data_IF_926491334025
#
_entry.id   IF_926491334025
#
_cell.length_a   1.000
_cell.length_b   1.000
_cell.length_c   1.000
_cell.angle_alpha   90.00
_cell.angle_beta   90.00
_cell.angle_gamma   90.00
#
_symmetry.space_group_name_H-M   'P 1'
#
loop_
_entity.id
_entity.type
_entity.pdbx_description
1 polymer ?
#
# COMPACT_ATOMS: atom_id res chain seq x y z
N UNK A 1 40.96 -16.90 -18.63
CA UNK A 1 41.75 -17.15 -17.99
C UNK A 1 40.95 -16.25 -16.36
N UNK A 2 40.31 -16.83 -15.96
CA UNK A 2 40.36 -18.23 -14.79
C UNK A 2 39.30 -18.72 -14.62
N UNK A 3 39.10 -19.94 -14.72
CA UNK A 3 37.91 -20.59 -14.08
C UNK A 3 37.61 -21.11 -12.89
N UNK A 4 36.26 -21.90 -12.49
CA UNK A 4 35.75 -22.62 -11.08
C UNK A 4 35.31 -21.76 -9.90
N UNK A 5 34.69 -22.48 -9.43
CA UNK A 5 33.88 -23.19 -9.34
C UNK A 5 32.77 -23.88 -8.58
N UNK A 6 31.18 -24.71 -8.91
CA UNK A 6 30.62 -25.06 -7.79
C UNK A 6 31.09 -26.31 -6.66
N UNK A 7 30.19 -25.69 -6.02
CA UNK A 7 30.27 -26.90 -5.14
C UNK A 7 28.87 -27.43 -5.12
N UNK A 8 28.01 -28.33 -5.47
CA UNK A 8 26.99 -29.18 -4.80
C UNK A 8 27.38 -30.33 -3.87
N UNK A 9 26.68 -30.41 -2.82
CA UNK A 9 26.41 -31.66 -2.19
C UNK A 9 25.05 -31.95 -1.70
N UNK A 10 24.40 -33.33 -2.80
CA UNK A 10 23.48 -34.04 -2.57
C UNK A 10 23.44 -34.56 -1.11
N UNK A 11 21.80 -34.20 -0.38
CA UNK A 11 21.35 -35.26 0.50
C UNK A 11 20.16 -35.40 0.58
N UNK A 12 19.80 -36.68 -0.24
CA UNK A 12 18.04 -36.97 -0.47
C UNK A 12 18.01 -37.84 1.13
N UNK A 13 16.77 -37.68 2.38
CA UNK A 13 16.10 -38.75 2.38
C UNK A 13 14.83 -38.53 2.60
N UNK A 14 13.96 -39.37 2.33
CA UNK A 14 12.42 -39.38 2.17
C UNK A 14 12.06 -40.55 3.12
N UNK A 15 11.43 -39.63 4.44
CA UNK A 15 10.50 -40.97 5.13
C UNK A 15 9.09 -40.57 5.41
N UNK A 16 7.79 -41.77 5.22
CA UNK A 16 6.56 -41.22 5.20
C UNK A 16 5.99 -41.42 7.01
N UNK A 17 4.90 -41.54 6.85
CA UNK A 17 3.76 -42.30 7.48
C UNK A 17 3.50 -42.19 8.64
N UNK A 18 1.79 -41.83 8.72
CA UNK A 18 0.76 -42.51 9.92
C UNK A 18 1.08 -41.52 11.21
N UNK A 19 0.07 -41.27 11.88
CA UNK A 19 -1.09 -41.60 12.11
C UNK A 19 -1.89 -41.65 13.51
N UNK A 20 -3.43 -41.23 13.35
CA UNK A 20 -3.92 -41.96 14.80
C UNK A 20 -4.04 -40.52 15.63
N UNK A 21 -5.33 -39.90 15.70
CA UNK A 21 -6.89 -40.30 16.42
C UNK A 21 -6.45 -40.62 17.93
N UNK A 22 -7.53 -39.47 18.38
CA UNK A 22 -7.70 -40.24 20.34
C UNK A 22 -8.08 -38.70 20.64
N UNK A 23 -9.76 -39.43 21.51
CA UNK A 23 -10.35 -38.49 21.67
C UNK A 23 -10.55 -38.33 23.00
N UNK A 24 -11.72 -37.61 23.62
CA UNK A 24 -12.82 -37.35 24.64
C UNK A 24 -12.42 -36.91 26.26
N UNK A 25 -13.14 -36.07 26.81
CA UNK A 25 -13.63 -36.46 28.08
C UNK A 25 -13.15 -35.02 28.59
N UNK A 26 -13.76 -33.86 29.19
CA UNK A 26 -15.31 -33.83 30.30
C UNK A 26 -15.36 -34.01 31.43
N UNK A 27 -15.70 -32.79 32.11
CA UNK A 27 -15.64 -32.81 33.48
C UNK A 27 -16.30 -31.32 34.18
N UNK A 28 -17.87 -31.21 34.25
CA UNK A 28 -18.02 -30.16 35.21
C UNK A 28 -18.07 -30.81 36.51
N UNK A 29 -18.34 -29.49 37.52
CA UNK A 29 -18.83 -29.46 38.85
C UNK A 29 -18.89 -27.89 39.22
N UNK A 30 -20.12 -27.65 39.55
CA UNK A 30 -20.05 -26.72 40.40
C UNK A 30 -21.03 -27.60 42.05
N UNK A 31 -20.93 -27.19 42.98
CA UNK A 31 -21.57 -27.11 44.24
C UNK A 31 -21.17 -25.55 45.25
N UNK A 32 -21.92 -25.03 45.53
CA UNK A 32 -23.29 -25.40 46.88
C UNK A 32 -22.43 -24.84 47.87
N UNK A 33 -23.02 -23.26 48.42
CA UNK A 33 -24.25 -23.07 49.28
C UNK A 33 -23.83 -22.76 50.69
N UNK A 34 -24.02 -21.50 51.42
CA UNK A 34 -25.07 -21.45 52.96
C UNK A 34 -24.09 -21.19 54.12
N UNK A 35 -24.62 -20.29 54.81
CA UNK A 35 -24.57 -20.26 56.19
C UNK A 35 -23.71 -19.32 56.90
N UNK A 36 -23.32 -18.04 57.81
CA UNK A 36 -24.12 -18.00 58.73
C UNK A 36 -24.22 -16.67 59.28
N UNK A 37 -24.83 -15.59 59.49
CA UNK A 37 -24.98 -15.03 60.87
C UNK A 37 -23.72 -13.87 61.17
N UNK A 38 -24.68 -12.51 61.25
CA UNK A 38 -23.98 -11.82 62.48
C UNK A 38 -24.85 -11.43 63.82
N UNK A 39 -23.97 -11.14 64.97
CA UNK A 39 -23.75 -10.20 66.22
C UNK A 39 -23.30 -9.28 66.49
N UNK A 40 -23.10 -8.17 67.24
CA UNK A 40 -22.14 -6.92 67.43
C UNK A 40 -22.40 -7.43 69.09
N UNK A 41 -21.49 -6.27 69.36
CA UNK A 41 -21.81 -5.64 71.38
C UNK A 41 -21.03 -4.48 71.16
N UNK A 42 -21.40 -3.43 71.91
CA UNK A 42 -20.92 -1.96 72.37
C UNK A 42 -19.91 -2.20 73.56
N UNK A 43 -19.80 -1.00 73.54
CA UNK A 43 -19.10 0.00 74.90
C UNK A 43 -17.48 -0.21 74.91
N UNK A 44 -16.56 0.39 75.26
CA UNK A 44 -16.73 1.24 76.47
C UNK A 44 -15.53 2.93 76.56
N UNK A 45 -16.00 3.82 76.84
CA UNK A 45 -15.43 4.67 76.98
C UNK A 45 -14.78 4.95 78.41
N UNK A 46 -13.18 5.41 78.11
CA UNK A 46 -11.77 5.56 79.15
C UNK A 46 -11.57 6.52 78.80
N UNK A 47 -11.55 7.95 79.27
CA UNK A 47 -10.79 8.96 79.69
C UNK A 47 -9.52 8.88 80.54
N UNK A 48 -8.41 9.26 79.87
CA UNK A 48 -6.97 9.95 80.64
C UNK A 48 -5.83 10.19 79.87
N UNK A 49 -5.49 11.39 80.24
CA UNK A 49 -4.83 12.12 80.59
C UNK A 49 -2.98 12.26 79.55
N UNK A 50 -2.77 13.27 78.94
CA UNK A 50 -0.93 13.30 78.61
C UNK A 50 -0.18 12.74 78.37
N UNK A 51 1.10 13.87 76.84
CA UNK A 51 1.66 13.81 76.89
C UNK A 51 2.67 13.07 75.78
N UNK A 52 3.32 13.94 75.05
CA UNK A 52 4.58 13.44 74.26
C UNK A 52 4.26 13.34 72.76
N UNK A 53 4.76 13.86 72.02
CA UNK A 53 5.73 14.00 70.41
C UNK A 53 5.14 13.34 69.68
N UNK A 54 4.29 14.32 68.26
CA UNK A 54 4.12 14.46 67.14
C UNK A 54 5.41 14.79 66.58
N UNK A 55 5.88 13.45 65.56
CA UNK A 55 6.92 14.02 64.72
C UNK A 55 6.24 14.12 63.56
N UNK A 56 5.65 15.24 62.69
CA UNK A 56 5.02 15.19 61.90
C UNK A 56 5.37 15.22 60.72
N UNK A 57 4.89 14.52 60.16
CA UNK A 57 5.66 13.78 58.51
C UNK A 57 5.75 15.23 57.44
N UNK A 58 7.16 15.44 57.20
CA UNK A 58 6.99 16.58 56.00
C UNK A 58 7.34 15.50 55.00
N UNK A 59 6.12 15.82 53.92
CA UNK A 59 5.65 15.61 52.40
C UNK A 59 7.10 15.64 51.69
N UNK A 60 7.19 15.32 50.80
CA UNK A 60 7.82 15.35 49.88
C UNK A 60 8.31 16.95 48.65
N UNK A 61 8.57 17.98 49.27
CA UNK A 61 8.82 19.27 48.43
C UNK A 61 8.59 19.30 46.81
N UNK A 62 7.28 19.30 46.30
CA UNK A 62 6.99 19.48 44.93
C UNK A 62 8.47 20.14 44.20
N UNK A 63 8.95 19.99 42.86
CA UNK A 63 10.00 20.38 42.33
C UNK A 63 9.34 22.08 42.08
N UNK A 64 10.24 22.84 42.53
CA UNK A 64 10.20 24.67 42.03
C UNK A 64 10.39 24.75 40.44
N UNK A 65 9.57 25.10 39.94
CA UNK A 65 9.81 25.61 38.58
C UNK A 65 10.94 26.77 38.73
N UNK A 66 12.08 26.87 38.36
CA UNK A 66 13.48 27.50 38.08
C UNK A 66 12.88 28.46 36.71
N UNK A 67 12.92 29.37 36.96
CA UNK A 67 12.89 30.39 35.42
C UNK A 67 13.36 30.23 34.45
N UNK A 68 12.80 29.88 33.14
CA UNK A 68 13.24 29.68 32.01
C UNK A 68 14.23 30.71 31.77
N UNK A 69 15.73 30.68 31.53
CA UNK A 69 16.84 32.03 31.15
C UNK A 69 16.57 32.01 30.16
N UNK A 70 17.13 33.21 29.38
CA UNK A 70 16.95 33.82 28.00
C UNK A 70 17.98 33.05 26.97
N UNK A 71 18.98 31.66 27.70
CA UNK A 71 19.43 30.96 26.91
C UNK A 71 18.98 30.09 26.47
N UNK A 72 17.99 29.36 27.22
CA UNK A 72 16.78 28.29 27.13
C UNK A 72 15.97 28.59 25.88
N UNK A 73 15.53 29.31 25.83
CA UNK A 73 14.74 30.21 24.74
C UNK A 73 15.82 30.01 23.51
N UNK A 74 16.87 30.90 23.39
CA UNK A 74 17.58 30.78 21.90
C UNK A 74 18.01 29.66 21.54
N UNK A 75 18.27 28.45 22.70
CA UNK A 75 18.77 27.38 22.32
C UNK A 75 17.31 26.31 21.24
N UNK A 76 16.48 26.51 22.06
CA UNK A 76 15.06 26.19 21.17
C UNK A 76 14.84 26.91 20.33
N UNK A 77 14.40 27.81 20.10
CA UNK A 77 14.66 28.63 18.83
C UNK A 77 15.62 27.91 17.62
N UNK A 78 17.01 28.07 17.70
CA UNK A 78 17.77 27.50 17.15
C UNK A 78 17.70 25.96 16.88
N UNK A 79 17.29 25.41 17.67
CA UNK A 79 17.50 23.91 17.54
C UNK A 79 15.81 23.77 16.55
N UNK A 80 15.28 24.26 16.56
CA UNK A 80 13.69 24.14 16.03
C UNK A 80 13.95 25.05 14.33
N UNK A 81 14.92 25.82 14.13
CA UNK A 81 15.22 26.59 12.90
C UNK A 81 16.38 25.18 12.34
N UNK A 82 17.03 24.72 12.79
CA UNK A 82 17.70 23.68 12.35
C UNK A 82 16.87 22.62 11.92
N UNK A 83 15.74 22.20 12.42
CA UNK A 83 15.09 21.16 11.82
C UNK A 83 14.04 21.48 11.15
N UNK A 84 13.41 22.53 10.86
CA UNK A 84 13.03 23.36 9.51
C UNK A 84 13.63 23.21 8.28
N UNK A 85 15.13 23.55 8.32
CA UNK A 85 15.93 23.97 7.54
C UNK A 85 16.31 22.69 7.09
N UNK A 86 16.63 21.73 7.70
CA UNK A 86 16.52 20.25 7.36
C UNK A 86 15.64 19.70 6.48
N UNK A 87 14.51 19.87 7.04
CA UNK A 87 13.16 19.77 6.37
C UNK A 87 12.59 19.86 5.28
N UNK A 88 13.24 21.38 4.80
CA UNK A 88 13.37 22.08 3.93
C UNK A 88 13.95 21.48 2.44
N UNK A 89 15.16 21.20 2.97
CA UNK A 89 16.28 20.79 1.81
C UNK A 89 15.92 19.67 1.87
N UNK A 90 15.38 18.65 2.46
CA UNK A 90 14.68 17.07 2.45
C UNK A 90 13.86 17.51 1.51
N UNK A 91 12.81 18.25 1.51
CA UNK A 91 11.65 18.64 0.47
C UNK A 91 12.06 18.97 -0.73
N UNK A 92 13.17 20.05 -1.28
CA UNK A 92 13.78 20.67 -2.11
C UNK A 92 14.54 19.16 -2.86
N UNK A 93 14.86 18.41 -2.34
CA UNK A 93 16.02 17.10 -2.59
C UNK A 93 15.25 16.02 -3.46
N UNK A 94 13.82 15.77 -2.50
CA UNK A 94 12.60 15.24 -2.99
C UNK A 94 12.07 15.60 -4.34
N UNK A 95 11.77 16.62 -3.99
CA UNK A 95 11.04 17.50 -5.06
C UNK A 95 12.02 17.60 -6.20
N UNK A 96 13.07 17.83 -6.59
CA UNK A 96 14.31 17.89 -7.52
C UNK A 96 13.76 16.26 -7.89
N UNK A 97 14.10 15.34 -6.72
CA UNK A 97 14.31 13.84 -7.66
C UNK A 97 13.53 13.59 -8.14
N UNK A 98 11.99 13.48 -7.95
CA UNK A 98 11.07 13.49 -8.49
C UNK A 98 10.69 14.11 -10.00
N UNK A 99 10.84 15.33 -9.77
CA UNK A 99 11.04 16.18 -10.96
C UNK A 99 11.71 15.55 -12.13
N UNK A 100 13.24 15.00 -11.59
CA UNK A 100 13.86 14.80 -12.74
C UNK A 100 13.65 13.53 -12.93
N UNK A 101 13.20 12.63 -12.54
CA UNK A 101 12.96 10.91 -12.61
C UNK A 101 11.68 11.03 -13.71
N UNK A 102 10.39 12.15 -13.29
CA UNK A 102 9.10 11.89 -13.61
C UNK A 102 8.82 13.11 -14.53
N UNK A 103 9.56 13.97 -15.03
CA UNK A 103 9.30 15.58 -15.82
C UNK A 103 7.44 15.63 -15.49
N UNK A 104 6.58 15.41 -14.23
CA UNK A 104 5.86 15.49 -13.95
C UNK A 104 4.83 16.95 -14.22
N UNK A 105 5.52 17.99 -14.30
CA UNK A 105 4.86 19.24 -14.32
C UNK A 105 4.67 19.84 -15.81
N UNK A 106 5.86 18.78 -17.16
CA UNK A 106 5.82 19.27 -17.87
C UNK A 106 4.68 18.32 -18.98
N UNK A 107 4.97 16.85 -18.10
CA UNK A 107 3.43 15.78 -18.19
C UNK A 107 1.98 16.87 -18.52
N UNK A 108 1.55 16.17 -19.83
CA UNK A 108 0.00 16.00 -20.24
C UNK A 108 -0.89 15.92 -18.53
N UNK A 109 -2.00 15.69 -18.50
CA UNK A 109 -2.61 15.38 -17.85
C UNK A 109 -2.90 14.23 -18.42
N UNK A 110 -3.22 13.77 -19.31
CA UNK A 110 -3.71 12.58 -19.31
C UNK A 110 -2.63 11.79 -19.06
N UNK A 111 -0.91 11.90 -19.63
CA UNK A 111 0.58 11.34 -19.26
C UNK A 111 0.50 11.51 -17.63
N UNK A 112 0.21 11.91 -17.48
CA UNK A 112 0.42 12.07 -15.74
C UNK A 112 -0.71 11.23 -14.89
N UNK A 113 -1.79 10.65 -15.45
CA UNK A 113 -2.54 9.59 -15.03
C UNK A 113 -1.80 8.67 -15.12
N UNK A 114 -1.09 8.27 -16.52
CA UNK A 114 -0.99 6.96 -16.59
C UNK A 114 0.35 6.45 -15.89
N UNK A 115 0.90 7.59 -15.33
CA UNK A 115 2.24 7.74 -14.60
C UNK A 115 2.15 7.03 -13.40
N UNK A 116 0.65 6.33 -13.19
CA UNK A 116 0.43 6.15 -11.72
C UNK A 116 0.06 4.48 -11.72
N UNK A 117 0.84 3.53 -11.98
CA UNK A 117 0.69 2.21 -12.19
C UNK A 117 -0.39 1.10 -10.64
N UNK A 118 -0.37 0.41 -11.60
CA UNK A 118 -1.69 -0.76 -10.96
C UNK A 118 -2.78 -0.17 -10.05
N UNK A 119 -2.42 -0.74 -8.87
CA UNK A 119 -3.34 -0.06 -7.32
C UNK A 119 -3.07 1.75 -7.40
N UNK A 120 -1.81 2.21 -7.54
CA UNK A 120 -2.06 3.53 -7.28
C UNK A 120 -3.06 4.44 -8.28
N UNK A 121 -2.51 3.64 -9.39
CA UNK A 121 -4.00 4.06 -10.79
C UNK A 121 -5.33 4.04 -9.77
N UNK A 122 -5.54 2.73 -9.63
CA UNK A 122 -6.96 2.74 -9.28
C UNK A 122 -7.37 3.89 -7.74
N UNK A 123 -6.23 3.78 -6.87
CA UNK A 123 -6.59 4.86 -6.05
C UNK A 123 -6.70 6.44 -6.09
N UNK A 124 -6.06 6.65 -7.19
CA UNK A 124 -5.69 7.93 -7.53
C UNK A 124 -7.43 8.00 -8.74
N UNK A 125 -8.11 7.37 -8.97
CA UNK A 125 -9.23 7.23 -9.59
C UNK A 125 -10.45 7.69 -8.60
N UNK A 126 -10.11 7.26 -7.75
CA UNK A 126 -11.38 7.55 -6.46
C UNK A 126 -10.87 8.68 -6.19
N UNK A 127 -9.77 9.42 -5.57
CA UNK A 127 -9.63 10.75 -5.58
C UNK A 127 -10.30 11.93 -6.37
N UNK A 128 -10.05 11.03 -7.25
CA UNK A 128 -10.53 12.27 -8.94
C UNK A 128 -12.13 12.41 -9.28
N UNK A 129 -12.59 11.26 -8.71
CA UNK A 129 -14.18 11.02 -8.43
C UNK A 129 -14.40 11.99 -7.94
N UNK A 130 -13.62 12.41 -6.91
CA UNK A 130 -13.79 13.19 -5.58
C UNK A 130 -13.70 15.02 -5.95
N UNK A 131 -12.95 15.12 -6.16
CA UNK A 131 -12.33 16.54 -6.91
C UNK A 131 -12.88 16.75 -7.93
N UNK A 132 -13.27 16.19 -8.72
CA UNK A 132 -14.38 16.93 -10.06
C UNK A 132 -15.77 16.49 -9.50
N UNK A 133 -15.92 15.80 -8.23
CA UNK A 133 -17.68 16.14 -8.04
C UNK A 133 -18.26 17.82 -7.51
N UNK A 134 -19.52 17.69 -7.80
CA UNK A 134 -20.25 18.95 -7.79
C UNK A 134 -20.09 19.63 -6.03
N UNK A 135 -20.19 18.19 -5.75
CA UNK A 135 -19.87 18.58 -3.91
C UNK A 135 -19.36 17.43 -3.15
N UNK A 136 -18.71 17.70 -2.20
CA UNK A 136 -17.73 16.89 -1.44
C UNK A 136 -18.46 15.02 -1.14
N UNK A 137 -20.05 15.40 -0.75
CA UNK A 137 -20.84 14.75 -0.17
C UNK A 137 -21.50 13.69 -1.34
N UNK A 138 -21.54 14.12 -2.75
CA UNK A 138 -22.07 13.62 -3.68
C UNK A 138 -20.95 13.00 -4.28
N UNK A 139 -19.64 13.32 -4.19
CA UNK A 139 -18.18 12.19 -4.58
C UNK A 139 -18.74 11.38 -3.83
N UNK A 140 -18.57 11.16 -2.51
CA UNK A 140 -18.22 10.30 -1.87
C UNK A 140 -19.58 9.46 -2.07
N UNK A 141 -21.15 9.45 -2.06
CA UNK A 141 -22.15 8.57 -2.65
C UNK A 141 -21.46 8.17 -3.52
N UNK A 142 -20.99 8.86 -4.76
CA UNK A 142 -20.66 7.76 -6.01
C UNK A 142 -19.66 7.23 -5.72
N UNK A 143 -18.59 7.30 -4.95
CA UNK A 143 -17.79 6.14 -4.64
C UNK A 143 -18.30 4.98 -3.84
N UNK A 144 -19.13 5.25 -2.78
CA UNK A 144 -20.07 4.60 -1.93
C UNK A 144 -20.70 3.11 -3.08
N UNK A 145 -21.55 4.13 -3.88
CA UNK A 145 -22.26 3.04 -5.10
C UNK A 145 -21.46 3.23 -6.10
N UNK A 146 -20.43 2.26 -6.51
CA UNK A 146 -19.64 2.47 -7.38
C UNK A 146 -20.06 1.24 -8.14
N UNK A 147 -20.18 1.89 -9.37
CA UNK A 147 -20.46 0.64 -10.37
C UNK A 147 -19.60 0.01 -11.43
N UNK A 148 -18.20 1.16 -11.49
CA UNK A 148 -17.07 1.21 -12.15
C UNK A 148 -16.38 0.12 -11.66
N UNK A 149 -15.77 -0.33 -10.86
CA UNK A 149 -14.34 -1.44 -10.59
C UNK A 149 -15.13 -2.62 -10.54
N UNK A 150 -16.19 -2.92 -9.54
CA UNK A 150 -16.53 -4.00 -9.98
C UNK A 150 -17.70 -4.51 -10.96
N UNK A 151 -17.58 -4.09 -12.12
CA UNK A 151 -19.27 -4.79 -12.93
C UNK A 151 -19.33 -6.16 -12.81
N UNK A 152 -20.64 -6.35 -13.40
CA UNK A 152 -21.69 -5.90 -12.91
C UNK A 152 -22.20 -5.34 -11.34
N UNK A 153 -21.56 -5.59 -10.56
CA UNK A 153 -21.58 -5.47 -9.20
C UNK A 153 -21.43 -3.95 -8.96
N UNK A 154 -22.34 -3.47 -8.30
CA UNK A 154 -22.38 -2.05 -7.26
C UNK A 154 -21.78 -2.22 -5.78
N UNK A 155 -20.56 -1.69 -5.84
CA UNK A 155 -20.22 -2.16 -4.93
C UNK A 155 -19.30 -0.34 -3.76
N UNK A 156 -19.89 -0.83 -2.39
CA UNK A 156 -19.32 0.36 -1.61
C UNK A 156 -17.47 0.14 -1.34
N UNK A 157 -17.31 1.07 -2.43
CA UNK A 157 -15.23 1.30 -2.74
C UNK A 157 -14.75 1.73 -1.32
N UNK A 158 -15.84 2.62 -0.04
CA UNK A 158 -14.96 2.66 0.81
C UNK A 158 -14.79 2.12 2.00
N UNK A 159 -15.60 1.07 2.10
CA UNK A 159 -15.74 -0.39 2.69
C UNK A 159 -14.70 -1.37 2.26
N UNK A 160 -14.85 -1.69 1.33
CA UNK A 160 -14.21 -2.98 0.57
C UNK A 160 -12.97 -2.70 -0.01
N UNK A 161 -12.27 -2.25 0.10
CA UNK A 161 -11.12 -1.38 -0.19
C UNK A 161 -10.28 -0.91 1.63
N UNK A 162 -11.19 -0.50 2.38
CA UNK A 162 -10.86 -0.15 3.38
C UNK A 162 -10.08 0.86 3.32
N UNK A 163 -10.94 2.02 2.58
CA UNK A 163 -10.15 3.42 2.40
C UNK A 163 -10.40 4.55 3.38
N UNK A 164 -10.61 3.39 4.92
CA UNK A 164 -11.12 4.39 6.34
C UNK A 164 -9.89 4.95 6.93
N UNK A 165 -8.65 3.86 6.91
CA UNK A 165 -7.36 4.86 7.26
C UNK A 165 -7.01 5.66 6.90
N UNK A 166 -7.02 5.85 5.37
CA UNK A 166 -6.30 7.25 4.23
C UNK A 166 -7.15 8.23 4.73
N UNK A 167 -8.81 8.14 4.95
CA UNK A 167 -9.86 8.86 5.30
C UNK A 167 -9.54 9.35 6.61
N UNK A 168 -9.28 8.69 7.47
CA UNK A 168 -8.89 9.38 8.90
C UNK A 168 -7.51 9.74 8.94
N UNK A 169 -6.71 9.29 7.95
CA UNK A 169 -5.09 10.31 7.85
C UNK A 169 -6.07 11.70 7.21
N UNK A 170 -6.54 11.43 6.07
CA UNK A 170 -6.83 13.11 5.64
C UNK A 170 -7.55 13.71 6.39
N UNK A 171 -8.27 13.10 7.23
CA UNK A 171 -9.26 14.59 8.34
C UNK A 171 -7.93 14.64 9.16
N UNK A 172 -6.89 14.01 9.83
CA UNK A 172 -5.69 14.13 10.53
C UNK A 172 -5.19 15.35 9.86
N UNK A 173 -5.25 15.26 8.60
CA UNK A 173 -3.86 16.03 8.18
C UNK A 173 -4.64 17.45 7.36
N UNK A 174 -6.46 17.53 7.82
CA UNK A 174 -7.35 18.41 7.72
C UNK A 174 -7.62 19.14 9.11
N UNK A 175 -7.69 18.34 10.37
CA UNK A 175 -7.77 18.90 11.64
C UNK A 175 -6.59 19.50 12.26
N UNK A 176 -4.88 19.16 11.10
CA UNK A 176 -4.16 19.91 11.30
C UNK A 176 -3.68 21.02 11.20
N UNK A 177 -4.96 21.37 9.89
CA UNK A 177 -4.71 22.71 9.31
C UNK A 177 -6.33 23.80 9.71
N UNK A 178 -7.03 23.18 9.76
CA UNK A 178 -8.48 23.98 10.03
C UNK A 178 -9.19 23.57 11.79
N UNK A 179 -7.95 23.41 12.89
CA UNK A 179 -8.37 23.46 14.36
C UNK A 179 -9.59 22.58 14.47
N UNK A 180 -9.81 21.70 14.29
CA UNK A 180 -10.84 20.44 15.08
C UNK A 180 -9.48 19.43 16.07
N UNK A 181 -10.38 19.62 17.31
CA UNK A 181 -10.09 18.60 18.31
C UNK A 181 -10.66 17.19 19.10
N UNK A 182 -10.38 16.45 18.65
CA UNK A 182 -11.06 15.24 19.28
C UNK A 182 -10.24 14.20 19.97
N UNK A 183 -10.38 13.19 20.36
CA UNK A 183 -9.89 12.38 21.09
C UNK A 183 -8.69 11.20 21.00
N UNK A 184 -9.34 11.03 19.42
CA UNK A 184 -8.45 10.64 18.71
C UNK A 184 -6.58 10.77 18.66
N UNK A 185 -6.91 12.23 18.03
CA UNK A 185 -5.82 12.90 18.12
C UNK A 185 -4.79 13.28 19.03
N UNK A 186 -5.43 12.95 20.84
CA UNK A 186 -4.72 13.51 22.30
C UNK A 186 -3.72 12.40 22.07
N UNK A 187 -4.15 10.91 21.35
CA UNK A 187 -3.59 10.03 22.45
C UNK A 187 -1.92 9.77 21.22
N UNK A 188 -2.01 9.95 20.11
CA UNK A 188 -0.84 10.15 19.53
C UNK A 188 0.07 11.32 19.40
N UNK A 189 -0.30 12.67 20.07
CA UNK A 189 0.64 13.84 21.12
C UNK A 189 1.03 13.35 22.18
N UNK A 190 0.88 12.40 22.45
CA UNK A 190 1.69 12.25 23.67
C UNK A 190 2.27 10.57 23.88
N UNK A 191 2.60 9.97 22.43
CA UNK A 191 3.22 8.97 22.42
C UNK A 191 4.92 9.49 22.96
N UNK A 192 5.30 8.41 23.93
CA UNK A 192 6.62 8.73 24.33
C UNK A 192 7.73 7.76 23.27
N UNK A 193 7.41 7.00 22.32
CA UNK A 193 8.26 6.61 21.65
C UNK A 193 8.76 7.16 20.74
N UNK A 194 8.47 8.98 20.51
CA UNK A 194 9.50 9.55 19.50
C UNK A 194 10.41 10.53 20.79
N UNK A 195 10.52 10.15 21.58
CA UNK A 195 11.21 11.00 22.60
C UNK A 195 12.79 10.39 23.37
N UNK A 196 12.87 9.46 22.17
CA UNK A 196 14.34 9.10 22.32
C UNK A 196 15.31 9.03 21.57
N UNK A 197 15.94 10.21 21.74
CA UNK A 197 17.23 10.72 21.37
C UNK A 197 17.49 12.40 21.96
N UNK A 198 17.72 12.70 22.72
CA UNK A 198 18.55 13.40 23.78
C UNK A 198 18.39 13.46 25.13
N UNK A 199 19.93 13.44 25.29
CA UNK A 199 20.74 13.62 26.33
C UNK A 199 20.69 12.34 27.52
N UNK A 200 21.47 11.43 26.95
CA UNK A 200 22.41 10.54 27.89
C UNK A 200 24.03 9.56 26.73
N UNK A 201 23.98 10.18 25.80
CA UNK A 201 25.08 9.57 25.04
C UNK A 201 26.21 10.21 24.91
N UNK A 202 26.21 11.45 24.56
CA UNK A 202 27.37 11.76 24.77
C UNK A 202 28.49 12.74 25.98
N UNK A 203 27.67 12.93 26.87
CA UNK A 203 27.98 13.74 28.08
C UNK A 203 29.22 13.25 28.81
N UNK A 204 29.69 12.42 28.63
CA UNK A 204 30.79 11.47 29.42
C UNK A 204 32.34 10.72 28.78
N UNK A 205 31.48 10.57 27.32
CA UNK A 205 32.87 9.89 26.21
C UNK A 205 33.70 10.81 26.01
N UNK A 206 33.49 12.01 25.63
CA UNK A 206 33.98 13.34 24.93
C UNK A 206 34.60 13.88 25.88
N UNK A 207 34.99 13.87 26.88
CA UNK A 207 35.59 15.14 28.10
C UNK A 207 37.25 14.76 28.20
N UNK A 208 37.63 13.43 27.65
CA UNK A 208 38.82 13.34 27.77
C UNK A 208 39.85 13.36 26.42
N UNK A 209 39.02 12.95 25.36
CA UNK A 209 40.15 13.12 24.04
C UNK A 209 39.70 13.97 23.09
N UNK A 210 39.90 14.96 22.28
CA UNK A 210 39.51 16.12 21.73
C UNK A 210 39.28 15.32 20.13
N UNK A 211 38.48 14.57 19.29
CA UNK A 211 38.16 13.98 18.66
C UNK A 211 37.15 14.49 18.06
N UNK A 212 37.32 16.05 17.95
CA UNK A 212 36.43 17.33 17.25
C UNK A 212 36.54 17.38 16.17
N UNK A 213 38.05 17.66 15.50
CA UNK A 213 38.91 17.58 14.74
C UNK A 213 38.48 16.48 13.28
N UNK A 214 38.60 15.66 14.16
CA UNK A 214 38.93 14.23 13.59
C UNK A 214 37.78 13.64 13.14
N UNK A 215 36.72 13.76 13.66
CA UNK A 215 35.03 13.72 13.14
C UNK A 215 34.50 14.43 12.27
N UNK A 216 34.65 15.64 12.42
CA UNK A 216 34.52 17.01 11.38
C UNK A 216 35.28 16.41 10.22
N UNK A 217 36.52 15.83 10.23
CA UNK A 217 37.52 15.62 8.97
C UNK A 217 36.74 14.05 8.60
N UNK A 218 36.49 13.73 9.20
CA UNK A 218 35.33 12.31 8.59
C UNK A 218 34.06 12.80 7.78
N UNK A 219 32.89 13.59 8.48
CA UNK A 219 32.34 13.97 8.29
C UNK A 219 32.35 14.98 6.95
N UNK A 220 33.30 15.91 6.85
CA UNK A 220 33.61 16.46 5.43
C UNK A 220 33.87 15.51 4.17
N UNK A 221 34.58 14.58 4.47
CA UNK A 221 34.99 13.64 3.58
C UNK A 221 33.65 12.82 2.86
N UNK A 222 33.03 12.46 4.23
CA UNK A 222 31.49 11.94 3.74
C UNK A 222 30.62 12.46 2.89
N UNK A 223 30.71 13.92 3.25
CA UNK A 223 29.60 14.87 2.64
C UNK A 223 30.35 15.01 1.19
N UNK A 224 31.16 15.21 1.02
CA UNK A 224 31.97 15.37 -0.66
C UNK A 224 31.30 14.61 -1.59
N UNK A 225 31.81 13.03 -0.80
CA UNK A 225 31.14 11.66 -1.84
C UNK A 225 29.53 11.44 -1.46
N UNK A 226 28.88 11.80 -0.62
CA UNK A 226 27.78 12.22 -0.53
C UNK A 226 27.19 12.84 -1.71
N UNK A 227 28.00 14.42 -1.68
CA UNK A 227 27.42 15.25 -2.51
C UNK A 227 27.45 14.90 -4.02
N UNK A 228 28.91 14.37 -4.12
CA UNK A 228 29.00 13.60 -5.83
C UNK A 228 27.65 12.83 -6.15
N UNK A 229 27.33 11.69 -4.91
CA UNK A 229 26.52 10.78 -5.47
C UNK A 229 25.06 11.91 -6.08
N UNK A 230 24.43 12.53 -4.66
CA UNK A 230 23.68 13.82 -5.07
C UNK A 230 23.39 13.98 -6.32
N UNK A 231 24.34 14.92 -6.60
CA UNK A 231 24.52 15.80 -8.09
C UNK A 231 24.65 14.59 -9.38
N UNK A 232 24.98 13.39 -9.36
CA UNK A 232 24.40 12.38 -10.45
C UNK A 232 22.99 11.83 -10.32
N UNK A 233 22.77 11.73 -9.08
CA UNK A 233 21.14 11.30 -9.11
C UNK A 233 20.49 12.61 -9.96
N UNK A 234 20.70 13.83 -8.92
CA UNK A 234 19.74 14.80 -9.75
C UNK A 234 19.62 15.12 -11.60
N UNK A 235 21.30 14.63 -12.06
CA UNK A 235 21.60 14.76 -13.49
C UNK A 235 20.62 13.87 -14.00
N UNK A 236 19.80 12.42 -13.61
CA UNK A 236 19.16 11.90 -14.23
C UNK A 236 18.00 12.02 -14.70
N UNK A 237 18.03 12.67 -15.82
CA UNK A 237 16.61 12.93 -16.41
C UNK A 237 16.07 11.82 -17.20
N UNK A 238 14.86 11.09 -16.60
CA UNK A 238 14.02 10.70 -16.91
C UNK A 238 13.08 11.12 -17.45
N UNK A 239 13.15 10.63 -18.91
CA UNK A 239 11.62 10.95 -20.32
C UNK A 239 11.20 10.22 -19.65
N UNK A 240 9.08 10.40 -19.52
CA UNK A 240 8.11 9.27 -19.33
C UNK A 240 7.93 9.22 -21.01
N UNK A 241 8.02 8.07 -21.26
CA UNK A 241 7.31 7.71 -22.75
C UNK A 241 6.36 6.69 -22.88
N UNK A 242 4.81 6.16 -23.11
CA UNK A 242 4.34 5.70 -23.49
C UNK A 242 3.29 5.59 -24.32
N UNK A 243 3.98 6.16 -25.30
CA UNK A 243 3.23 6.49 -26.49
C UNK A 243 2.32 4.75 -26.92
N UNK A 244 2.51 3.78 -26.64
CA UNK A 244 1.28 2.87 -27.19
C UNK A 244 0.46 2.73 -26.02
N UNK A 245 0.00 3.23 -24.87
CA UNK A 245 -0.48 3.47 -23.68
C UNK A 245 -1.73 4.35 -24.06
N UNK A 246 -1.05 5.26 -24.22
CA UNK A 246 -1.54 6.64 -24.68
C UNK A 246 -2.69 6.63 -25.58
N UNK A 247 -2.09 6.16 -27.55
CA UNK A 247 -3.11 5.55 -28.14
C UNK A 247 -4.66 4.99 -28.11
N UNK A 248 -4.27 3.55 -26.76
CA UNK A 248 -4.69 3.34 -26.64
C UNK A 248 -6.29 3.48 -25.51
N UNK A 249 -5.62 4.53 -24.97
CA UNK A 249 -6.47 5.29 -24.30
C UNK A 249 -7.18 5.95 -24.67
N UNK A 250 -6.63 6.87 -25.98
CA UNK A 250 -7.30 7.85 -26.89
C UNK A 250 -8.21 7.23 -27.73
N UNK A 251 -8.41 6.25 -28.05
CA UNK A 251 -9.02 5.19 -28.69
C UNK A 251 -9.90 4.45 -28.14
N UNK A 252 -10.33 4.44 -26.94
CA UNK A 252 -11.04 4.25 -25.59
C UNK A 252 -12.31 5.46 -25.27
N UNK A 253 -11.49 6.32 -25.39
CA UNK A 253 -12.46 7.66 -25.22
C UNK A 253 -13.14 8.01 -26.30
N UNK A 254 -12.78 8.16 -27.71
CA UNK A 254 -13.09 8.59 -28.84
C UNK A 254 -14.19 7.15 -29.23
N UNK A 255 -13.58 6.36 -29.24
CA UNK A 255 -14.49 4.81 -30.34
C UNK A 255 -15.52 3.84 -29.36
N UNK A 256 -15.41 4.33 -28.34
CA UNK A 256 -15.86 3.05 -27.41
C UNK A 256 -17.03 4.20 -26.72
N UNK A 257 -17.79 3.34 -26.18
CA UNK A 257 -19.47 3.97 -25.74
C UNK A 257 -19.19 4.04 -24.54
N UNK A 258 -19.70 5.14 -23.18
CA UNK A 258 -19.20 5.09 -22.02
C UNK A 258 -19.55 3.97 -21.19
N UNK A 259 -20.34 3.34 -21.30
CA UNK A 259 -20.93 1.75 -20.73
C UNK A 259 -20.58 0.99 -21.18
N UNK A 260 -18.92 0.41 -22.12
CA UNK A 260 -18.70 -0.30 -22.72
C UNK A 260 -17.84 -0.76 -21.50
N UNK A 261 -18.16 -2.13 -21.78
CA UNK A 261 -16.95 -3.19 -20.20
C UNK A 261 -15.97 -3.52 -20.65
N UNK A 262 -14.56 -3.38 -19.92
CA UNK A 262 -13.35 -3.85 -20.46
C UNK A 262 -12.88 -4.85 -19.73
N UNK A 263 -12.09 -5.87 -20.03
CA UNK A 263 -11.38 -6.29 -19.21
C UNK A 263 -9.68 -6.94 -19.76
N UNK A 264 -9.05 -7.21 -18.97
CA UNK A 264 -7.42 -7.40 -19.48
C UNK A 264 -6.50 -7.65 -18.27
N UNK A 265 -5.25 -7.19 -18.67
CA UNK A 265 -4.36 -7.34 -17.48
C UNK A 265 -4.44 -6.02 -16.69
N UNK A 266 -4.51 -6.52 -15.20
CA UNK A 266 -5.10 -5.46 -14.10
C UNK A 266 -4.55 -4.09 -14.01
N UNK A 267 -3.04 -4.45 -14.21
CA UNK A 267 -2.41 -2.76 -14.32
C UNK A 267 -2.49 -1.74 -15.97
N UNK A 268 -3.18 -2.12 -16.86
CA UNK A 268 -3.97 -1.73 -18.06
C UNK A 268 -5.44 -1.38 -17.59
N UNK A 269 -5.80 -2.62 -16.94
CA UNK A 269 -7.01 -1.94 -16.06
C UNK A 269 -7.16 -0.47 -15.03
N UNK A 270 -6.31 -0.81 -14.65
CA UNK A 270 -6.22 0.23 -13.45
C UNK A 270 -6.06 1.98 -14.06
N UNK A 271 -5.51 1.66 -15.25
CA UNK A 271 -5.36 2.84 -15.96
C UNK A 271 -6.43 3.27 -16.85
N UNK A 272 -6.92 2.27 -17.40
CA UNK A 272 -8.16 2.03 -18.21
C UNK A 272 -9.42 3.26 -17.33
N UNK A 273 -10.02 2.82 -16.26
CA UNK A 273 -10.63 3.13 -15.09
C UNK A 273 -10.08 4.86 -14.77
N UNK A 274 -9.11 4.75 -14.57
CA UNK A 274 -8.96 6.03 -14.17
C UNK A 274 -8.70 7.30 -15.49
N UNK A 275 -8.28 6.83 -16.91
CA UNK A 275 -7.94 8.01 -17.39
C UNK A 275 -9.19 7.87 -18.41
N UNK A 276 -10.32 6.50 -18.51
CA UNK A 276 -11.17 6.89 -19.58
C UNK A 276 -13.00 6.45 -18.91
N UNK A 277 -12.62 6.54 -17.66
CA UNK A 277 -13.91 5.98 -16.53
C UNK A 277 -14.96 5.12 -16.76
N UNK A 278 -14.28 4.15 -17.76
CA UNK A 278 -15.23 2.76 -18.51
C UNK A 278 -15.28 2.14 -17.04
N UNK A 279 -16.07 1.11 -17.49
CA UNK A 279 -16.99 -0.01 -16.26
C UNK A 279 -15.46 -0.98 -16.61
N UNK A 280 -14.55 -1.87 -15.66
CA UNK A 280 -13.97 -2.49 -15.71
C UNK A 280 -14.78 -4.37 -15.21
N UNK A 281 -13.84 -4.79 -15.25
CA UNK A 281 -14.44 -6.54 -14.78
C UNK A 281 -13.18 -6.77 -13.96
N UNK A 282 -11.97 -6.53 -13.69
CA UNK A 282 -11.07 -6.47 -13.22
C UNK A 282 -10.01 -5.78 -12.73
N UNK A 283 -9.39 -5.79 -11.73
CA UNK A 283 -8.62 -4.93 -10.89
C UNK A 283 -7.36 -5.43 -9.94
N UNK A 284 -6.27 -4.60 -10.24
CA UNK A 284 -5.09 -5.34 -8.86
C UNK A 284 -5.26 -5.07 -7.32
N UNK A 285 -6.64 -5.79 -7.10
CA UNK A 285 -7.25 -6.23 -5.73
C UNK A 285 -6.82 -7.72 -5.25
N UNK A 286 -6.11 -8.14 -4.88
CA UNK A 286 -5.50 -9.30 -4.34
C UNK A 286 -6.58 -10.08 -3.60
N UNK A 287 -6.33 -9.25 -2.49
CA UNK A 287 -6.87 -9.67 -1.46
C UNK A 287 -8.86 -10.67 -1.12
N UNK A 288 -9.44 -9.82 -2.31
CA UNK A 288 -10.59 -10.68 -2.28
C UNK A 288 -10.94 -11.99 -2.97
N UNK A 289 -11.60 -13.05 -2.42
CA UNK A 289 -11.22 -14.73 -2.82
C UNK A 289 -12.24 -14.42 -4.63
N UNK A 290 -13.46 -14.21 -4.73
CA UNK A 290 -14.32 -13.87 -5.41
C UNK A 290 -13.54 -12.76 -6.94
N UNK A 291 -13.46 -11.83 -6.81
CA UNK A 291 -12.13 -11.21 -7.64
C UNK A 291 -10.98 -12.27 -8.12
N UNK A 292 -10.47 -12.59 -7.17
CA UNK A 292 -9.15 -13.76 -7.69
C UNK A 292 -9.89 -14.73 -9.06
N UNK A 293 -10.99 -15.39 -8.45
CA UNK A 293 -11.68 -16.19 -9.27
C UNK A 293 -12.34 -16.28 -10.60
N UNK A 294 -12.96 -14.41 -10.38
CA UNK A 294 -13.04 -13.78 -11.73
C UNK A 294 -11.45 -13.03 -12.33
N UNK A 295 -10.75 -12.64 -12.06
CA UNK A 295 -9.37 -12.30 -12.75
C UNK A 295 -9.23 -13.41 -12.90
N UNK A 296 -9.30 -14.69 -12.71
CA UNK A 296 -8.74 -16.30 -13.32
C UNK A 296 -9.68 -16.50 -14.58
N UNK A 297 -11.13 -15.91 -14.35
CA UNK A 297 -11.38 -16.17 -16.29
C UNK A 297 -10.91 -15.24 -17.31
N UNK A 298 -10.62 -14.34 -16.82
CA UNK A 298 -10.10 -12.81 -17.63
C UNK A 298 -8.82 -13.47 -18.30
N UNK A 299 -7.93 -13.87 -17.13
CA UNK A 299 -6.55 -13.97 -17.49
C UNK A 299 -6.69 -15.86 -18.41
N UNK A 300 -7.66 -16.41 -18.28
CA UNK A 300 -7.83 -17.72 -19.06
C UNK A 300 -7.44 -17.26 -20.69
N UNK A 301 -7.38 -16.30 -21.49
CA UNK A 301 -6.98 -15.80 -22.48
C UNK A 301 -5.17 -16.03 -22.56
N UNK A 302 -4.94 -16.23 -21.75
CA UNK A 302 -3.29 -16.95 -21.84
C UNK A 302 -3.36 -18.54 -21.74
N UNK A 303 -3.61 -18.66 -21.50
CA UNK A 303 -4.05 -20.30 -21.28
C UNK A 303 -4.12 -21.09 -22.38
N UNK A 304 -4.29 -22.48 -22.78
CA UNK A 304 -4.28 -23.39 -23.90
C UNK A 304 -5.93 -23.51 -23.82
N UNK A 305 -6.54 -23.31 -23.40
CA UNK A 305 -8.09 -23.65 -23.34
C UNK A 305 -8.76 -23.04 -24.56
N UNK A 306 -9.90 -23.21 -25.59
CA UNK A 306 -10.45 -23.29 -26.33
C UNK A 306 -11.13 -21.62 -26.79
N UNK A 307 -11.14 -20.87 -28.14
CA UNK A 307 -11.52 -19.52 -27.96
C UNK A 307 -12.78 -19.84 -27.90
N UNK A 308 -13.35 -20.60 -27.83
CA UNK A 308 -15.13 -20.65 -27.76
C UNK A 308 -15.09 -20.87 -26.17
N UNK A 309 -14.50 -21.57 -24.97
CA UNK A 309 -14.46 -22.04 -23.57
C UNK A 309 -14.64 -20.40 -23.36
N UNK A 310 -13.46 -19.89 -23.36
CA UNK A 310 -13.08 -18.68 -22.94
C UNK A 310 -13.81 -17.47 -23.76
N UNK A 311 -14.41 -17.32 -24.50
CA UNK A 311 -15.01 -16.14 -24.89
C UNK A 311 -16.58 -16.57 -24.26
N UNK A 312 -17.28 -17.16 -24.33
CA UNK A 312 -18.44 -17.60 -23.54
C UNK A 312 -17.76 -17.31 -22.07
N UNK A 313 -17.11 -17.43 -21.08
CA UNK A 313 -16.65 -17.16 -19.61
C UNK A 313 -16.58 -15.77 -19.65
N UNK A 314 -16.15 -14.72 -21.13
CA UNK A 314 -16.26 -13.36 -20.65
C UNK A 314 -17.42 -12.84 -21.41
N UNK A 315 -18.19 -13.53 -21.88
CA UNK A 315 -19.83 -12.71 -21.94
C UNK A 315 -20.32 -13.20 -20.90
N UNK A 316 -20.31 -13.94 -20.13
CA UNK A 316 -20.98 -14.43 -18.84
C UNK A 316 -20.42 -13.20 -17.72
N UNK A 317 -19.21 -12.53 -17.72
CA UNK A 317 -18.56 -11.39 -17.08
C UNK A 317 -19.20 -10.31 -18.07
N UNK A 318 -19.95 -10.46 -19.29
CA UNK A 318 -20.71 -9.47 -19.48
C UNK A 318 -19.57 -8.34 -20.09
N UNK A 319 -18.00 -8.66 -20.64
CA UNK A 319 -17.61 -8.07 -21.09
C UNK A 319 -17.81 -7.83 -22.56
N UNK A 320 -17.41 -6.38 -23.17
CA UNK A 320 -17.56 -6.14 -24.46
C UNK A 320 -16.12 -6.23 -25.30
N UNK A 321 -15.36 -5.64 -24.23
CA UNK A 321 -13.89 -5.53 -24.69
C UNK A 321 -12.99 -5.95 -24.07
N UNK A 322 -12.07 -7.27 -24.94
CA UNK A 322 -11.02 -7.92 -24.47
C UNK A 322 -9.60 -6.82 -24.52
N UNK A 323 -8.94 -6.42 -23.84
CA UNK A 323 -7.33 -5.85 -24.05
C UNK A 323 -6.20 -6.57 -23.75
N UNK A 324 -6.07 -7.36 -24.80
CA UNK A 324 -4.37 -8.22 -24.75
C UNK A 324 -3.46 -7.36 -25.19
N UNK A 325 -2.44 -7.68 -24.60
CA UNK A 325 -1.33 -7.64 -24.30
C UNK A 325 -0.05 -8.69 -24.85
N UNK A 326 0.48 -8.28 -26.18
CA UNK A 326 1.28 -9.18 -26.66
C UNK A 326 2.52 -9.55 -26.16
N UNK A 327 3.03 -8.93 -25.19
CA UNK A 327 4.54 -9.18 -24.40
C UNK A 327 3.99 -10.57 -23.40
N UNK A 328 2.48 -10.34 -22.85
CA UNK A 328 2.52 -11.69 -21.97
C UNK A 328 2.39 -13.05 -22.65
N UNK A 329 2.19 -13.05 -24.39
CA UNK A 329 1.70 -14.38 -24.85
C UNK A 329 3.15 -14.92 -26.01
N UNK A 330 4.32 -13.83 -25.94
CA UNK A 330 5.40 -14.23 -26.70
C UNK A 330 6.84 -14.11 -25.69
N UNK A 331 6.95 -13.61 -24.23
CA UNK A 331 7.91 -13.31 -23.69
C UNK A 331 7.59 -14.60 -22.75
N UNK A 332 8.92 -15.37 -22.93
CA UNK A 332 9.51 -16.38 -21.72
C UNK A 332 11.34 -16.21 -20.97
N UNK A 333 10.73 -15.94 -20.29
CA UNK A 333 11.68 -15.21 -19.21
C UNK A 333 12.51 -16.42 -18.71
N UNK A 334 12.19 -17.85 -18.12
CA UNK A 334 12.52 -18.83 -17.62
C UNK A 334 11.86 -20.15 -17.91
N UNK A 335 12.34 -21.38 -18.51
CA UNK A 335 11.40 -22.41 -18.19
C UNK A 335 10.73 -22.49 -16.72
N UNK A 336 9.21 -22.59 -16.95
CA UNK A 336 8.87 -23.10 -15.36
C UNK A 336 8.45 -21.81 -15.00
N UNK A 337 8.55 -20.25 -15.94
CA UNK A 337 8.49 -19.17 -14.92
C UNK A 337 7.39 -18.36 -16.06
N UNK A 338 6.85 -19.14 -17.57
CA UNK A 338 5.74 -18.55 -18.12
C UNK A 338 4.43 -18.41 -17.83
N UNK A 339 3.69 -17.80 -18.25
CA UNK A 339 2.55 -17.46 -18.18
C UNK A 339 1.49 -18.80 -18.22
N UNK A 340 2.03 -19.34 -19.63
CA UNK A 340 1.67 -20.46 -20.27
C UNK A 340 1.86 -21.39 -19.49
N UNK A 341 2.87 -21.78 -18.58
CA UNK A 341 3.72 -23.01 -17.88
C UNK A 341 2.43 -22.90 -16.39
N UNK A 342 2.30 -21.87 -15.90
CA UNK A 342 1.41 -21.85 -15.07
C UNK A 342 -0.20 -22.12 -15.26
N UNK A 343 -0.76 -21.89 -16.34
CA UNK A 343 -1.86 -22.65 -16.69
C UNK A 343 -1.49 -24.06 -16.91
N UNK A 344 -1.18 -24.54 -17.84
CA UNK A 344 -0.20 -26.08 -17.81
C UNK A 344 -0.25 -26.97 -16.22
N UNK A 345 -0.05 -25.89 -14.97
CA UNK A 345 -0.04 -26.66 -14.10
C UNK A 345 -1.78 -26.25 -13.57
N UNK A 346 -1.99 -25.25 -13.16
CA UNK A 346 -3.54 -24.98 -12.99
C UNK A 346 -4.71 -26.08 -13.93
N UNK A 347 -4.38 -25.97 -15.21
CA UNK A 347 -5.60 -27.00 -16.31
C UNK A 347 -4.41 -27.88 -16.60
N UNK A 348 -4.34 -29.28 -16.48
CA UNK A 348 -3.62 -29.86 -17.21
C UNK A 348 -4.20 -30.49 -18.17
N UNK A 349 -5.71 -30.68 -18.21
CA UNK A 349 -6.40 -31.17 -19.16
C UNK A 349 -6.55 -30.29 -20.72
N UNK A 350 -5.60 -29.45 -20.69
CA UNK A 350 -5.79 -28.73 -21.92
C UNK A 350 -4.24 -28.39 -22.43
N UNK A 351 -3.11 -28.99 -21.37
CA UNK A 351 -1.64 -28.85 -21.70
C UNK A 351 -1.16 -29.09 -23.03
N UNK A 352 -2.08 -29.94 -23.65
CA UNK A 352 -1.46 -30.79 -24.60
C UNK A 352 -2.23 -29.68 -25.62
N UNK A 353 -2.92 -28.72 -25.94
CA UNK A 353 -3.54 -27.73 -27.19
C UNK A 353 -2.43 -26.28 -26.97
N UNK A 354 -2.80 -26.02 -28.55
CA UNK A 354 -1.66 -24.75 -28.71
C UNK A 354 -2.43 -23.59 -27.58
N UNK A 355 -1.12 -22.64 -27.47
CA UNK A 355 -1.61 -21.26 -26.53
C UNK A 355 -2.77 -20.73 -27.37
N UNK A 356 -3.52 -20.43 -26.91
CA UNK A 356 -4.91 -19.57 -27.30
C UNK A 356 -4.43 -18.68 -27.83
N UNK A 357 -3.23 -17.23 -26.74
CA UNK A 357 -3.14 -16.22 -27.06
C UNK A 357 -2.26 -15.70 -28.09
N UNK A 358 -1.14 -17.48 -28.58
CA UNK A 358 -0.67 -16.89 -30.12
C UNK A 358 -1.51 -17.15 -31.57
N UNK A 359 -2.39 -17.95 -31.31
CA UNK A 359 -3.29 -18.24 -32.09
C UNK A 359 -4.36 -17.25 -32.51
N UNK A 360 -4.96 -16.34 -31.32
CA UNK A 360 -5.19 -14.85 -31.46
C UNK A 360 -4.77 -13.48 -32.06
N UNK A 361 -3.16 -13.97 -31.91
CA UNK A 361 -2.39 -12.68 -32.12
C UNK A 361 -1.91 -12.70 -33.94
N UNK A 362 -2.63 -14.50 -34.25
CA UNK A 362 -2.63 -14.34 -36.12
C UNK A 362 -3.60 -14.54 -36.44
N UNK A 363 -4.87 -14.83 -36.01
CA UNK A 363 -6.25 -14.73 -36.52
C UNK A 363 -7.24 -15.08 -34.95
N UNK A 364 -8.42 -13.63 -34.68
CA UNK A 364 -9.13 -14.19 -33.40
C UNK A 364 -10.49 -14.60 -33.64
N UNK A 365 -11.15 -14.80 -35.22
CA UNK A 365 -12.33 -15.70 -35.68
C UNK A 365 -12.71 -16.56 -34.98
N UNK A 366 -13.50 -17.13 -35.16
CA UNK A 366 -14.84 -16.00 -35.62
C UNK A 366 -15.41 -15.60 -34.24
N UNK A 367 -14.64 -15.63 -32.54
CA UNK A 367 -14.90 -15.63 -31.54
C UNK A 367 -14.97 -14.25 -30.63
N UNK A 368 -13.48 -13.80 -31.71
CA UNK A 368 -13.44 -12.04 -31.34
C UNK A 368 -12.95 -11.98 -32.26
N UNK A 369 -13.11 -10.17 -32.45
CA UNK A 369 -12.75 -9.34 -33.56
C UNK A 369 -12.07 -8.28 -33.49
N UNK A 370 -10.75 -8.20 -33.89
CA UNK A 370 -9.75 -6.85 -33.83
C UNK A 370 -10.36 -6.22 -34.07
N UNK A 371 -10.24 -5.13 -32.74
CA UNK A 371 -11.23 -3.44 -33.37
C UNK A 371 -9.83 -2.43 -32.67
N UNK A 372 -8.49 -2.68 -32.93
CA UNK A 372 -7.37 -1.77 -32.34
C UNK A 372 -6.72 -2.91 -32.08
N UNK A 373 -5.23 -2.44 -32.53
CA UNK A 373 -4.20 -2.69 -32.83
C UNK A 373 -2.64 -1.63 -32.95
N UNK A 374 -1.54 -1.66 -31.75
CA UNK A 374 -0.72 -0.90 -32.00
C UNK A 374 0.13 -2.01 -31.63
N UNK A 375 1.64 -1.51 -31.08
CA UNK A 375 3.06 -2.48 -31.26
C UNK A 375 2.69 -3.37 -29.92
N UNK A 376 2.22 -2.96 -28.90
CA UNK A 376 2.07 -3.53 -27.77
C UNK A 376 1.06 -4.14 -26.92
N UNK A 377 -0.62 -3.67 -27.95
CA UNK A 377 -1.82 -4.12 -27.14
C UNK A 377 -2.97 -4.65 -28.54
N UNK A 378 -3.85 -5.50 -28.56
CA UNK A 378 -4.46 -5.57 -29.19
C UNK A 378 -6.13 -5.70 -28.19
N UNK A 379 -7.06 -4.66 -29.04
CA UNK A 379 -8.15 -4.96 -28.70
C UNK A 379 -9.28 -5.63 -29.17
N UNK A 380 -9.76 -6.86 -28.53
CA UNK A 380 -10.40 -7.19 -28.91
C UNK A 380 -11.91 -7.50 -28.71
N UNK A 381 -12.92 -7.36 -29.81
CA UNK A 381 -14.51 -7.10 -29.56
C UNK A 381 -14.73 -8.75 -29.25
N UNK A 382 -15.41 -8.84 -27.94
CA UNK A 382 -16.24 -10.16 -28.20
C UNK A 382 -17.52 -10.42 -28.08
N UNK A 383 -17.50 -11.50 -29.16
CA UNK A 383 -19.14 -11.62 -30.07
C UNK A 383 -19.54 -13.14 -29.61
#
# INVERSE_FOLDING_TARGET
MVKVGVKDTLGSSVEKGEGLLGRRQGGEKRGSLSGETAVGMRGVWGAGATGSRSRRWLGPRGPTYRGQGPGMIRLIVFSGAGRIFVGVMHWIHLSILFENDRHFSHLSSLEREMTFRTEMGLYYSYFKTIIQAPSFLEGLWTIMNDRLTEYPLVINTVKRFHLYPEIRLSDLIAARILRFTDFDTLIYTCAPEFGFMEKALFGWLFYRVRFENVIFGLLTVMSIQGFVNLRSQWSILGEFNNLPQEELIEWIKSSTRADAVFAGAMPTMASVKLSTLRPIVNHPHYEDADLRARTKIVYGVYSRKSAKEVRDKLLELHVNYYILEEAWCVVRTKPGCSMLEIWDLEDPSNAANPPLCSALLKDARPYFTVVFQNSMYRVLKVA
#
